data_IF_787493458617
#
_entry.id   IF_787493458617
#
_cell.length_a   1.000
_cell.length_b   1.000
_cell.length_c   1.000
_cell.angle_alpha   90.00
_cell.angle_beta   90.00
_cell.angle_gamma   90.00
#
_symmetry.space_group_name_H-M   'P 1'
#
loop_
_entity.id
_entity.type
_entity.pdbx_description
1 polymer ?
#
# COMPACT_ATOMS: atom_id res chain seq x y z
N UNK A 1 -4.44 -25.86 0.54
CA UNK A 1 -3.12 -25.56 0.18
C UNK A 1 -2.61 -26.78 -0.28
N UNK A 2 -2.75 -27.96 -0.13
CA UNK A 2 -2.17 -28.65 -1.09
C UNK A 2 -1.53 -28.83 -2.77
N UNK A 3 -0.85 -29.02 -2.89
CA UNK A 3 -0.37 -28.23 -4.37
C UNK A 3 -0.39 -29.34 -5.50
N UNK A 4 -0.89 -29.53 -6.43
CA UNK A 4 -0.83 -30.16 -7.38
C UNK A 4 1.13 -31.00 -7.87
N UNK A 5 1.32 -32.07 -8.49
CA UNK A 5 2.81 -32.04 -8.59
C UNK A 5 2.94 -31.68 -9.85
N UNK A 6 4.29 -30.89 -9.51
CA UNK A 6 4.55 -29.74 -10.73
C UNK A 6 4.36 -30.46 -12.37
N UNK A 7 3.57 -30.30 -13.15
CA UNK A 7 3.66 -31.10 -14.43
C UNK A 7 4.50 -30.79 -15.43
N UNK A 8 5.44 -29.56 -15.09
CA UNK A 8 6.11 -28.73 -16.49
C UNK A 8 7.64 -28.00 -15.33
N UNK A 9 8.72 -28.21 -16.65
CA UNK A 9 10.07 -27.61 -16.24
C UNK A 9 10.06 -26.68 -15.55
N UNK A 10 9.21 -25.42 -15.74
CA UNK A 10 9.17 -24.47 -14.83
C UNK A 10 8.55 -24.24 -14.00
N UNK A 11 7.53 -25.18 -13.31
CA UNK A 11 6.55 -24.96 -12.49
C UNK A 11 7.56 -26.19 -11.63
N UNK A 12 8.73 -26.85 -11.68
CA UNK A 12 9.71 -27.50 -10.93
C UNK A 12 10.69 -26.30 -10.29
N UNK A 13 11.27 -25.33 -11.37
CA UNK A 13 11.86 -24.32 -10.98
C UNK A 13 11.88 -23.30 -10.31
N UNK A 14 10.51 -23.17 -10.72
CA UNK A 14 10.02 -21.81 -9.74
C UNK A 14 8.11 -22.18 -9.22
N UNK A 15 8.35 -22.80 -8.07
CA UNK A 15 7.19 -23.53 -7.84
C UNK A 15 6.40 -22.38 -6.72
N UNK A 16 6.99 -21.02 -6.45
CA UNK A 16 5.73 -19.96 -6.18
C UNK A 16 4.59 -19.66 -7.20
N UNK A 17 5.19 -19.94 -8.82
CA UNK A 17 3.95 -20.16 -9.77
C UNK A 17 2.76 -21.04 -9.65
N UNK A 18 2.96 -22.07 -8.51
CA UNK A 18 2.12 -22.47 -7.98
C UNK A 18 0.82 -22.01 -7.05
N UNK A 19 1.56 -21.22 -6.21
CA UNK A 19 1.09 -20.56 -5.04
C UNK A 19 0.32 -19.20 -5.60
N UNK A 20 0.80 -18.72 -6.99
CA UNK A 20 -0.21 -17.52 -7.70
C UNK A 20 -1.29 -17.98 -7.94
N UNK A 21 -1.97 -19.23 -7.95
CA UNK A 21 -3.26 -19.83 -8.24
C UNK A 21 -4.28 -19.10 -6.83
N UNK A 22 -3.85 -19.15 -5.56
CA UNK A 22 -3.97 -18.39 -4.64
C UNK A 22 -4.35 -17.23 -4.83
N UNK A 23 -5.84 -16.56 -4.34
CA UNK A 23 -6.54 -15.73 -4.58
C UNK A 23 -5.84 -14.48 -3.29
N UNK A 24 -5.47 -14.92 -2.18
CA UNK A 24 -4.92 -14.23 -1.07
C UNK A 24 -2.97 -13.59 -1.48
N UNK A 25 -2.33 -14.68 -2.36
CA UNK A 25 -1.13 -14.31 -2.34
C UNK A 25 -1.61 -12.92 -3.89
N UNK A 26 -2.47 -13.54 -4.80
CA UNK A 26 -2.63 -12.30 -5.95
C UNK A 26 -2.88 -11.02 -5.22
N UNK A 27 -3.79 -11.18 -4.15
CA UNK A 27 -4.31 -10.01 -3.84
C UNK A 27 -3.70 -9.08 -3.16
N UNK A 28 -2.07 -9.69 -2.67
CA UNK A 28 -1.06 -9.51 -1.14
C UNK A 28 -0.13 -8.62 -2.41
N UNK A 29 0.25 -9.78 -3.25
CA UNK A 29 0.96 -8.97 -4.77
C UNK A 29 0.21 -7.65 -5.41
N UNK A 30 -0.92 -7.71 -5.52
CA UNK A 30 -1.63 -5.97 -6.37
C UNK A 30 -1.86 -4.91 -4.79
N UNK A 31 -2.29 -5.54 -4.04
CA UNK A 31 -1.57 -4.70 -2.79
C UNK A 31 -0.40 -4.08 -2.82
N UNK A 32 0.38 -4.86 -3.03
CA UNK A 32 1.71 -4.26 -2.95
C UNK A 32 1.98 -3.27 -4.92
N UNK A 33 1.42 -3.64 -5.64
CA UNK A 33 1.63 -3.31 -6.73
C UNK A 33 0.66 -1.84 -6.64
N UNK A 34 -0.49 -1.70 -6.46
CA UNK A 34 -0.73 -0.22 -6.06
C UNK A 34 -0.58 1.18 -4.98
N UNK A 35 0.66 0.34 -4.02
CA UNK A 35 0.94 0.67 -3.09
C UNK A 35 2.19 1.47 -4.28
N UNK A 36 2.83 0.21 -4.49
CA UNK A 36 4.37 1.07 -5.53
C UNK A 36 3.75 1.95 -6.42
N UNK A 37 2.74 1.96 -7.30
CA UNK A 37 2.14 3.23 -8.35
C UNK A 37 1.31 4.26 -7.53
N UNK A 38 1.04 4.07 -6.38
CA UNK A 38 1.04 5.05 -5.56
C UNK A 38 2.15 6.46 -5.40
N UNK A 39 2.81 5.85 -4.66
CA UNK A 39 4.48 5.87 -4.44
C UNK A 39 5.20 6.96 -5.85
N UNK A 40 4.72 6.13 -6.37
CA UNK A 40 5.69 6.70 -8.38
C UNK A 40 4.89 7.54 -8.74
N UNK A 41 3.26 7.78 -8.87
CA UNK A 41 2.12 8.91 -9.12
C UNK A 41 2.83 10.18 -8.14
N UNK A 42 2.67 9.19 -6.86
CA UNK A 42 3.35 11.00 -5.87
C UNK A 42 4.48 11.75 -6.76
N UNK A 43 5.60 10.91 -6.56
CA UNK A 43 6.91 11.30 -7.00
C UNK A 43 6.81 12.29 -8.10
N UNK A 44 6.19 11.74 -9.14
CA UNK A 44 6.29 12.63 -10.48
C UNK A 44 5.20 13.63 -10.39
N UNK A 45 4.02 13.68 -9.58
CA UNK A 45 2.95 15.02 -9.51
C UNK A 45 2.98 15.93 -8.75
N UNK A 46 3.73 16.10 -6.76
CA UNK A 46 4.28 16.63 -6.06
C UNK A 46 5.28 17.58 -6.15
N UNK A 47 6.25 17.27 -7.16
CA UNK A 47 7.48 18.52 -7.24
C UNK A 47 6.73 19.15 -8.64
N UNK A 48 6.27 18.79 -9.46
CA UNK A 48 4.95 19.54 -10.67
C UNK A 48 4.18 20.58 -10.58
N UNK A 49 3.34 20.10 -9.26
CA UNK A 49 2.27 21.08 -8.71
C UNK A 49 3.12 21.60 -7.57
N UNK A 50 4.43 21.35 -7.11
CA UNK A 50 4.97 22.57 -6.44
C UNK A 50 5.51 23.98 -7.41
N UNK A 51 6.39 23.31 -8.53
CA UNK A 51 6.87 24.56 -9.53
C UNK A 51 5.63 24.96 -10.14
N UNK A 52 4.77 24.32 -10.31
CA UNK A 52 4.06 24.62 -11.56
C UNK A 52 2.87 26.21 -10.64
N UNK A 53 2.65 25.76 -9.66
CA UNK A 53 1.54 26.44 -8.65
C UNK A 53 2.15 27.29 -7.56
N UNK A 54 3.25 27.17 -7.32
CA UNK A 54 3.81 27.78 -6.32
C UNK A 54 5.51 28.48 -6.49
N UNK A 55 5.35 28.48 -7.99
CA UNK A 55 7.07 28.85 -8.51
C UNK A 55 7.95 28.44 -7.44
N UNK A 56 8.17 27.21 -7.07
CA UNK A 56 8.93 25.97 -5.91
C UNK A 56 10.36 25.98 -7.20
N UNK A 57 11.56 26.23 -6.76
CA UNK A 57 12.78 25.55 -7.01
C UNK A 57 12.62 24.18 -6.62
N UNK A 58 13.55 23.37 -7.51
CA UNK A 58 13.78 22.05 -6.75
C UNK A 58 14.16 21.73 -5.33
N UNK A 59 14.78 22.66 -4.81
CA UNK A 59 15.03 22.92 -3.44
C UNK A 59 13.89 22.37 -2.80
N UNK A 60 13.03 23.40 -2.87
CA UNK A 60 11.74 23.68 -1.80
C UNK A 60 10.59 22.63 -2.50
N UNK A 61 10.85 22.40 -3.65
CA UNK A 61 9.71 21.02 -4.17
C UNK A 61 10.69 19.85 -3.37
N UNK A 62 11.59 19.47 -3.34
CA UNK A 62 12.44 17.99 -2.37
C UNK A 62 11.70 18.57 -1.35
N UNK A 63 11.90 19.64 -0.26
CA UNK A 63 11.39 19.78 1.07
C UNK A 63 10.15 19.05 1.59
N UNK A 64 9.55 19.29 0.22
CA UNK A 64 7.88 19.01 0.17
C UNK A 64 7.54 17.11 0.48
N UNK A 65 8.66 16.32 0.11
CA UNK A 65 8.72 15.08 1.03
C UNK A 65 8.84 15.19 1.99
N UNK A 66 9.66 15.83 2.74
CA UNK A 66 10.19 15.11 4.30
C UNK A 66 8.77 15.49 5.02
N UNK A 67 7.99 15.71 4.91
CA UNK A 67 6.87 15.72 5.80
C UNK A 67 5.97 14.06 5.49
N UNK A 68 5.94 14.04 4.18
CA UNK A 68 5.36 12.78 3.24
C UNK A 68 6.41 11.44 4.21
N UNK A 69 8.05 11.56 4.12
CA UNK A 69 8.72 10.77 4.87
C UNK A 69 9.34 10.57 5.83
N UNK A 70 8.74 11.68 6.46
CA UNK A 70 9.10 11.78 7.64
C UNK A 70 7.93 11.02 8.87
N UNK A 71 6.55 10.59 8.50
CA UNK A 71 5.25 10.35 9.04
C UNK A 71 5.54 9.25 8.46
N UNK A 72 5.46 8.84 7.42
CA UNK A 72 6.05 7.14 6.83
C UNK A 72 7.20 6.64 7.72
N UNK A 73 8.31 7.07 7.96
CA UNK A 73 9.52 6.42 8.95
C UNK A 73 9.15 6.27 10.52
N UNK A 74 8.07 7.48 10.95
CA UNK A 74 8.11 7.49 12.48
C UNK A 74 7.11 6.17 12.74
N UNK A 75 5.89 6.24 11.81
CA UNK A 75 4.71 5.44 12.27
C UNK A 75 5.29 4.40 11.55
N UNK A 76 5.79 3.98 10.16
CA UNK A 76 6.17 2.58 10.17
C UNK A 76 6.18 1.05 11.18
N UNK A 77 7.15 1.48 11.82
CA UNK A 77 7.78 0.67 13.15
C UNK A 77 6.19 0.05 13.90
N UNK A 78 5.16 1.41 14.19
CA UNK A 78 4.59 1.33 14.45
C UNK A 78 3.19 0.87 13.85
N UNK A 79 2.99 0.74 13.07
CA UNK A 79 2.10 -0.23 12.05
C UNK A 79 2.75 -1.35 11.80
N UNK A 80 3.80 -1.72 11.49
CA UNK A 80 4.07 -2.97 11.61
C UNK A 80 4.02 -3.53 12.69
N UNK A 81 4.19 -3.43 13.93
CA UNK A 81 3.81 -3.71 15.18
C UNK A 81 2.36 -4.01 15.59
N UNK A 82 1.56 -3.34 14.97
CA UNK A 82 0.11 -3.70 14.71
C UNK A 82 -0.50 -4.32 13.63
N UNK A 83 0.00 -4.56 12.71
CA UNK A 83 0.35 -5.56 11.84
C UNK A 83 0.70 -7.32 12.41
N UNK A 84 1.10 -6.75 12.96
CA UNK A 84 1.90 -8.53 13.74
C UNK A 84 0.85 -8.78 15.26
N UNK A 85 0.45 -7.62 15.69
CA UNK A 85 -0.74 -8.20 16.45
C UNK A 85 -2.16 -8.17 16.34
N UNK A 86 -2.31 -7.68 15.22
CA UNK A 86 -4.14 -7.57 14.51
C UNK A 86 -4.37 -7.81 13.89
N UNK A 87 -3.03 -8.76 12.95
CA UNK A 87 -3.13 -9.44 11.55
C UNK A 87 -3.03 -8.20 10.17
N UNK A 88 -3.14 -8.64 9.21
CA UNK A 88 -2.69 -8.23 7.99
C UNK A 88 -4.19 -7.33 7.37
N UNK A 89 -5.33 -8.29 7.36
CA UNK A 89 -6.40 -8.07 6.65
C UNK A 89 -6.81 -6.60 6.96
N UNK A 90 -7.21 -6.77 8.36
CA UNK A 90 -7.79 -4.60 9.21
C UNK A 90 -7.26 -3.72 8.46
N UNK A 91 -5.89 -4.07 8.62
CA UNK A 91 -4.99 -3.07 8.35
C UNK A 91 -4.49 -2.33 6.91
N UNK A 92 -4.85 -3.54 5.99
CA UNK A 92 -4.96 -3.53 4.45
C UNK A 92 -5.72 -2.29 4.24
N UNK A 93 -7.26 -3.02 4.54
CA UNK A 93 -8.87 -2.42 4.54
C UNK A 93 -8.51 -1.07 5.25
N UNK A 94 -8.54 -0.78 6.11
CA UNK A 94 -8.13 0.46 7.28
C UNK A 94 -7.12 1.28 6.26
N UNK A 95 -5.62 0.88 6.07
CA UNK A 95 -5.28 1.73 5.38
C UNK A 95 -5.19 2.16 3.98
N UNK A 96 -6.21 1.30 3.25
CA UNK A 96 -6.50 1.87 1.77
C UNK A 96 -7.98 2.93 1.99
N UNK A 97 -8.66 2.30 3.02
CA UNK A 97 -9.61 3.22 3.40
C UNK A 97 -9.31 4.59 3.79
N UNK A 98 -8.55 4.86 4.64
CA UNK A 98 -7.64 5.97 4.83
C UNK A 98 -7.66 6.84 3.78
N UNK A 99 -6.35 6.04 2.94
CA UNK A 99 -6.15 6.85 1.70
C UNK A 99 -7.41 7.62 0.57
N UNK A 100 -8.08 7.14 0.37
CA UNK A 100 -9.14 7.63 -0.59
C UNK A 100 -9.89 9.10 0.29
N UNK A 101 -10.11 9.44 1.82
CA UNK A 101 -10.78 10.37 1.80
C UNK A 101 -9.30 11.26 1.74
N UNK A 102 -8.22 10.95 2.26
CA UNK A 102 -6.99 11.68 2.01
C UNK A 102 -6.61 12.55 0.86
N UNK A 103 -6.58 11.15 -0.11
CA UNK A 103 -6.22 11.66 -1.60
C UNK A 103 -7.51 12.81 -2.01
N UNK A 104 -8.52 12.47 -1.90
CA UNK A 104 -9.70 13.14 -2.26
C UNK A 104 -9.51 14.83 -1.67
N UNK A 105 -8.86 14.44 -0.73
CA UNK A 105 -8.52 16.21 0.23
C UNK A 105 -7.41 16.68 -0.46
N UNK A 106 -6.64 16.09 -1.38
CA UNK A 106 -5.97 16.80 -2.28
C UNK A 106 -6.38 17.69 -3.56
N UNK A 107 -7.48 17.24 -3.28
CA UNK A 107 -8.58 18.27 -4.66
C UNK A 107 -8.07 19.68 -3.82
N UNK A 108 -8.48 19.88 -2.33
CA UNK A 108 -8.73 21.36 -1.87
C UNK A 108 -7.73 22.24 -2.16
N UNK A 109 -6.83 21.94 -1.96
CA UNK A 109 -5.48 23.42 -2.40
C UNK A 109 -5.20 23.82 -3.71
N UNK A 110 -6.33 22.92 -4.63
CA UNK A 110 -6.35 23.34 -5.81
C UNK A 110 -7.75 24.36 -6.35
N UNK A 111 -9.26 24.22 -5.51
CA UNK A 111 -10.12 24.53 -5.59
C UNK A 111 -10.01 26.33 -5.48
N UNK A 112 -9.14 26.78 -4.90
CA UNK A 112 -9.27 28.24 -4.22
C UNK A 112 -8.10 28.90 -4.63
N UNK A 113 -8.11 29.91 -6.09
CA UNK A 113 -7.02 30.55 -7.09
C UNK A 113 -7.19 31.94 -6.05
N UNK A 114 -6.24 32.01 -4.78
CA UNK A 114 -5.58 33.07 -4.29
C UNK A 114 -4.89 33.55 -4.76
N UNK A 115 -4.83 34.55 -5.50
CA UNK A 115 -3.53 35.08 -6.25
C UNK A 115 -2.84 35.92 -4.83
N UNK A 116 -1.49 35.47 -4.23
CA UNK A 116 -0.49 35.66 -3.68
C UNK A 116 -0.53 34.37 -2.88
N UNK A 117 1.24 34.34 -2.87
CA UNK A 117 1.44 33.03 -1.48
C UNK A 117 0.92 33.29 -0.40
N UNK A 118 -0.11 32.56 -0.08
CA UNK A 118 0.09 32.60 1.74
C UNK A 118 0.80 31.44 2.01
N UNK A 119 1.42 31.40 2.77
CA UNK A 119 2.15 30.65 3.81
C UNK A 119 0.92 29.14 3.86
N UNK A 120 0.41 29.51 4.30
CA UNK A 120 -1.03 28.67 4.59
C UNK A 120 -1.30 27.60 3.58
N UNK A 121 -1.24 28.04 2.51
CA UNK A 121 -1.63 26.94 1.34
C UNK A 121 -0.66 25.79 1.29
N UNK A 122 0.72 26.48 0.93
CA UNK A 122 1.78 25.10 1.31
C UNK A 122 2.08 24.70 2.26
N UNK A 123 1.82 25.08 3.58
CA UNK A 123 1.44 24.06 5.08
C UNK A 123 0.21 23.11 4.55
N UNK A 124 -0.75 23.99 4.27
CA UNK A 124 -2.35 22.44 4.09
C UNK A 124 -1.54 21.86 2.77
N UNK A 125 -0.86 22.18 1.86
CA UNK A 125 -0.07 20.72 1.12
C UNK A 125 0.75 20.12 1.55
N UNK A 126 1.70 20.28 2.75
CA UNK A 126 2.43 19.49 2.84
C UNK A 126 1.81 19.23 4.61
N UNK A 127 1.45 19.30 5.08
CA UNK A 127 0.08 18.56 5.96
C UNK A 127 -0.84 17.24 5.35
N UNK A 128 -1.56 18.15 4.12
CA UNK A 128 -1.99 16.49 3.43
C UNK A 128 -1.21 15.92 2.74
N UNK A 129 0.64 16.15 2.44
CA UNK A 129 1.14 15.19 2.60
C UNK A 129 2.05 14.17 3.34
N UNK A 130 1.55 14.84 4.42
CA UNK A 130 2.02 14.07 5.62
C UNK A 130 1.37 13.21 6.23
N UNK A 131 0.03 13.41 6.28
CA UNK A 131 -1.47 12.37 6.41
C UNK A 131 -1.40 11.46 5.51
N UNK A 132 -0.77 11.51 3.96
CA UNK A 132 -0.78 10.38 2.77
C UNK A 132 0.40 9.30 3.13
N UNK A 133 1.38 9.94 4.00
CA UNK A 133 2.70 9.28 4.10
C UNK A 133 2.28 8.41 5.34
N UNK A 134 1.41 9.00 6.39
CA UNK A 134 0.62 8.07 7.48
C UNK A 134 -0.04 6.61 6.87
N UNK A 135 -1.29 6.75 5.52
CA UNK A 135 -1.54 5.90 4.68
C UNK A 135 -0.67 5.11 4.27
N UNK A 136 0.97 5.71 3.39
CA UNK A 136 1.57 4.46 2.97
C UNK A 136 2.50 3.66 4.12
N UNK A 137 2.65 4.70 5.69
CA UNK A 137 3.09 3.30 6.62
C UNK A 137 2.15 2.77 7.01
N UNK A 138 0.62 2.45 7.20
CA UNK A 138 -0.23 1.39 7.14
C UNK A 138 -0.34 0.54 6.15
N UNK A 139 -0.48 0.95 4.67
CA UNK A 139 -0.44 -0.10 3.59
C UNK A 139 0.85 -0.59 3.71
N UNK A 140 2.45 -0.28 4.12
CA UNK A 140 3.16 -0.92 3.68
C UNK A 140 3.63 -2.12 4.10
N UNK A 141 2.79 -2.61 5.56
CA UNK A 141 3.35 -3.92 6.08
C UNK A 141 2.51 -5.00 5.87
N UNK A 142 0.97 -4.48 5.44
CA UNK A 142 0.53 -5.60 5.20
C UNK A 142 0.29 -6.54 3.92
N UNK A 143 1.05 -6.14 2.66
CA UNK A 143 1.50 -6.74 1.44
C UNK A 143 2.26 -7.60 1.81
N UNK A 144 3.38 -7.42 2.17
CA UNK A 144 4.60 -8.33 2.01
C UNK A 144 4.48 -9.67 3.61
N UNK A 145 3.68 -9.03 4.60
CA UNK A 145 3.52 -10.01 5.77
C UNK A 145 2.33 -10.70 5.13
N UNK A 146 1.46 -10.97 4.27
CA UNK A 146 0.10 -11.60 4.08
C UNK A 146 1.28 -12.48 3.08
N UNK A 147 1.92 -11.61 2.20
CA UNK A 147 2.47 -12.71 0.45
C UNK A 147 3.35 -13.58 1.51
N UNK A 148 4.30 -13.54 2.68
CA UNK A 148 4.96 -13.68 3.50
C UNK A 148 4.23 -15.26 4.24
N UNK A 149 3.36 -15.05 4.59
CA UNK A 149 1.97 -16.07 5.30
C UNK A 149 1.72 -17.08 4.70
N UNK A 150 1.19 -16.64 3.37
CA UNK A 150 0.75 -17.55 2.79
C UNK A 150 1.33 -18.35 2.37
N UNK A 151 3.01 -17.76 1.66
CA UNK A 151 3.69 -18.98 1.02
C UNK A 151 4.26 -19.55 2.44
N UNK A 152 4.39 -19.15 3.26
CA UNK A 152 4.57 -20.06 4.47
C UNK A 152 3.90 -21.40 5.03
N UNK A 153 2.34 -21.20 5.19
CA UNK A 153 1.39 -21.98 4.97
C UNK A 153 1.71 -22.76 3.67
N UNK A 154 2.24 -22.60 2.33
CA UNK A 154 2.51 -23.97 1.32
C UNK A 154 3.12 -24.36 1.68
N UNK A 155 4.60 -23.55 2.46
CA UNK A 155 5.74 -24.29 2.39
C UNK A 155 5.79 -25.81 3.42
N UNK A 156 5.13 -25.25 4.78
CA UNK A 156 4.42 -26.43 5.56
C UNK A 156 3.98 -27.49 5.33
N UNK A 157 2.77 -26.98 4.39
CA UNK A 157 1.54 -28.33 3.79
C UNK A 157 3.05 -29.01 2.38
N UNK A 158 3.91 -28.42 1.93
CA UNK A 158 4.72 -29.02 1.22
C UNK A 158 6.16 -29.12 1.01
N UNK A 159 6.68 -29.63 2.00
CA UNK A 159 8.25 -29.08 2.34
C UNK A 159 8.89 -29.86 0.98
N UNK A 160 8.13 -31.32 0.85
CA UNK A 160 9.33 -31.94 -0.29
C UNK A 160 9.15 -31.11 -1.83
N UNK A 161 8.22 -29.88 -2.35
CA UNK A 161 8.18 -29.01 -3.75
C UNK A 161 9.54 -27.56 -2.72
N UNK A 162 9.45 -27.44 -1.54
CA UNK A 162 10.10 -26.16 -1.32
C UNK A 162 11.91 -26.60 -1.13
N UNK A 163 11.80 -27.68 -0.67
CA UNK A 163 13.10 -27.43 0.00
C UNK A 163 13.18 -27.20 1.27
N UNK A 164 14.37 -26.78 2.11
CA UNK A 164 14.91 -26.45 3.78
C UNK A 164 15.03 -25.04 3.40
N UNK A 165 15.05 -24.56 2.06
CA UNK A 165 15.64 -22.95 2.15
C UNK A 165 14.32 -22.05 2.00
N UNK A 166 13.48 -22.99 1.95
CA UNK A 166 12.25 -22.21 1.76
C UNK A 166 11.81 -21.45 0.31
N UNK A 167 10.56 -20.47 0.24
CA UNK A 167 10.00 -20.03 -1.06
C UNK A 167 10.59 -18.71 -0.97
N UNK A 168 11.04 -18.11 0.12
CA UNK A 168 10.84 -16.75 0.32
C UNK A 168 12.01 -16.17 -0.97
N UNK A 169 12.95 -16.59 -1.33
CA UNK A 169 14.04 -15.91 -2.40
C UNK A 169 13.00 -15.68 -3.36
N UNK A 170 12.40 -16.57 -4.13
CA UNK A 170 11.37 -16.78 -5.35
C UNK A 170 10.62 -15.34 -4.76
N UNK A 171 9.73 -15.40 -3.31
CA UNK A 171 8.77 -14.73 -3.31
C UNK A 171 8.90 -13.15 -3.14
N UNK A 172 10.34 -12.94 -2.84
CA UNK A 172 10.98 -11.62 -2.50
C UNK A 172 11.25 -11.36 -4.11
N UNK A 173 11.62 -11.69 -5.10
CA UNK A 173 11.63 -11.89 -6.32
C UNK A 173 10.36 -11.19 -7.25
N UNK A 174 9.24 -12.04 -6.91
CA UNK A 174 8.22 -11.67 -7.52
C UNK A 174 7.68 -10.32 -7.14
N UNK A 175 7.68 -10.33 -5.68
CA UNK A 175 7.46 -8.89 -4.98
C UNK A 175 8.02 -7.69 -5.66
N UNK A 176 9.55 -7.60 -6.08
CA UNK A 176 10.14 -6.77 -6.33
C UNK A 176 9.93 -6.22 -8.10
N UNK A 177 9.31 -7.93 -9.02
CA UNK A 177 9.04 -7.31 -10.13
C UNK A 177 7.07 -6.54 -10.09
N UNK A 178 6.75 -6.63 -9.24
CA UNK A 178 5.06 -6.49 -9.17
C UNK A 178 5.73 -5.04 -8.58
N UNK A 179 6.60 -4.55 -7.64
CA UNK A 179 6.93 -3.50 -7.48
C UNK A 179 7.57 -2.27 -8.36
N UNK A 180 8.32 -3.48 -9.11
CA UNK A 180 9.13 -2.71 -10.31
C UNK A 180 8.26 -1.79 -11.35
N UNK A 181 7.08 -2.94 -11.34
CA UNK A 181 5.98 -2.82 -12.41
C UNK A 181 4.83 -1.27 -11.51
N UNK A 182 4.81 -1.24 -10.85
CA UNK A 182 4.16 -0.27 -10.13
C UNK A 182 4.77 0.68 -10.29
N UNK A 183 6.05 1.14 -9.55
CA UNK A 183 6.60 2.38 -9.85
C UNK A 183 7.12 2.73 -11.32
N UNK A 184 7.18 1.83 -12.24
CA UNK A 184 6.43 2.10 -13.92
C UNK A 184 5.24 2.75 -14.31
N UNK A 185 4.13 2.38 -14.07
CA UNK A 185 2.86 2.67 -14.07
C UNK A 185 2.45 3.90 -13.39
N UNK A 186 2.59 3.89 -12.00
CA UNK A 186 2.42 5.16 -11.70
C UNK A 186 2.84 6.41 -11.77
N UNK A 187 3.91 7.10 -12.33
CA UNK A 187 4.22 8.32 -13.26
C UNK A 187 3.99 8.26 -14.27
N UNK A 188 3.59 6.71 -15.09
CA UNK A 188 2.81 7.18 -16.66
C UNK A 188 1.18 7.37 -16.41
N UNK A 189 0.61 6.78 -15.68
CA UNK A 189 -0.95 6.81 -15.52
C UNK A 189 -1.01 8.47 -14.53
N UNK A 190 -0.26 8.92 -13.55
CA UNK A 190 -0.62 10.15 -13.16
C UNK A 190 -0.21 10.84 -13.74
N UNK A 191 0.68 11.28 -14.38
CA UNK A 191 1.37 11.89 -15.61
C UNK A 191 -0.09 12.41 -16.87
N UNK A 192 -0.36 11.50 -17.65
CA UNK A 192 -0.96 11.39 -17.75
C UNK A 192 -2.75 12.08 -17.69
N UNK A 193 -3.10 11.83 -16.68
CA UNK A 193 -4.00 12.31 -16.06
C UNK A 193 -4.25 13.54 -15.52
N UNK A 194 -3.11 13.96 -15.19
CA UNK A 194 -2.63 14.95 -14.52
C UNK A 194 -3.18 16.49 -16.00
N UNK A 195 -2.45 15.82 -16.86
CA UNK A 195 -2.50 16.36 -18.33
C UNK A 195 -3.67 16.60 -19.11
N UNK A 196 -4.56 15.14 -18.85
CA UNK A 196 -5.84 15.19 -19.37
C UNK A 196 -7.05 16.30 -18.40
N UNK A 197 -7.38 15.69 -16.86
CA UNK A 197 -8.41 16.13 -16.47
C UNK A 197 -7.79 16.59 -14.97
N UNK A 198 -6.28 17.29 -15.21
CA UNK A 198 -5.76 18.21 -13.72
C UNK A 198 -5.86 16.94 -12.49
N UNK A 199 -4.69 17.57 -11.76
CA UNK A 199 -4.53 17.07 -10.70
C UNK A 199 -5.04 16.62 -9.93
N UNK A 200 -6.44 17.49 -9.23
CA UNK A 200 -7.36 17.11 -8.86
C UNK A 200 -8.39 15.76 -9.08
N UNK A 201 -8.46 15.86 -10.30
CA UNK A 201 -8.76 14.46 -10.88
C UNK A 201 -8.83 13.60 -10.73
N UNK A 202 -7.24 13.38 -11.04
CA UNK A 202 -6.38 12.89 -10.82
C UNK A 202 -6.23 12.02 -9.46
N UNK A 203 -5.93 12.63 -8.41
CA UNK A 203 -6.27 12.43 -7.32
C UNK A 203 -7.55 11.48 -6.80
N UNK A 204 -8.79 11.71 -7.38
CA UNK A 204 -9.70 10.98 -7.25
C UNK A 204 -9.74 9.80 -8.33
N UNK A 205 -9.07 10.14 -8.92
CA UNK A 205 -8.67 8.25 -9.66
C UNK A 205 -7.99 7.65 -8.78
N UNK A 206 -6.94 7.89 -8.61
CA UNK A 206 -6.10 7.44 -7.28
C UNK A 206 -6.84 6.67 -6.06
N UNK A 207 -7.60 7.41 -5.74
CA UNK A 207 -8.69 7.17 -4.61
C UNK A 207 -9.59 6.11 -5.30
N UNK A 208 -10.29 6.16 -6.12
CA UNK A 208 -11.19 5.18 -6.46
C UNK A 208 -10.39 3.86 -7.02
N UNK A 209 -9.12 3.70 -7.16
CA UNK A 209 -7.96 2.76 -7.17
C UNK A 209 -8.04 2.32 -5.71
N UNK A 210 -7.65 3.36 -4.73
CA UNK A 210 -7.27 2.84 -3.63
C UNK A 210 -9.01 1.97 -2.90
N UNK A 211 -9.88 2.50 -3.37
CA UNK A 211 -11.28 2.00 -3.02
C UNK A 211 -11.78 0.51 -3.25
N UNK A 212 -11.55 0.60 -4.27
CA UNK A 212 -11.16 -1.20 -5.13
C UNK A 212 -9.93 -2.23 -4.51
N UNK A 213 -9.55 -1.28 -4.13
CA UNK A 213 -8.06 -2.65 -3.43
C UNK A 213 -8.43 -2.62 -2.00
N UNK A 214 -9.15 -1.64 -0.99
CA UNK A 214 -9.76 -2.10 -0.48
C UNK A 214 -10.64 -3.04 -0.05
N UNK A 215 -11.97 -3.04 -1.24
CA UNK A 215 -12.94 -3.70 -1.16
C UNK A 215 -12.01 -5.07 -1.76
N UNK A 216 -10.95 -5.44 -2.68
CA UNK A 216 -10.31 -6.63 -2.84
C UNK A 216 -9.54 -7.01 -1.53
N UNK A 217 -8.98 -6.44 -0.85
CA UNK A 217 -8.67 -6.21 0.75
C UNK A 217 -9.37 -7.20 1.46
N UNK A 218 -10.60 -6.35 1.49
CA UNK A 218 -12.03 -7.45 2.15
C UNK A 218 -12.58 -8.26 1.68
N UNK A 219 -12.24 -8.91 0.67
CA UNK A 219 -13.21 -9.86 0.18
C UNK A 219 -11.73 -11.17 0.13
N UNK A 220 -10.93 -10.99 -0.41
CA UNK A 220 -9.87 -11.97 -0.93
C UNK A 220 -8.10 -12.24 0.34
N UNK A 221 -7.61 -11.43 0.96
CA UNK A 221 -7.46 -11.35 1.89
C UNK A 221 -7.54 -12.63 3.26
N UNK A 222 -6.95 -13.43 3.63
CA UNK A 222 -7.12 -14.22 4.38
C UNK A 222 -7.25 -14.00 5.60
N UNK A 223 -8.65 -14.21 6.84
CA UNK A 223 -9.04 -14.35 7.94
C UNK A 223 -10.11 -13.16 7.82
N UNK A 224 -11.31 -13.46 8.86
CA UNK A 224 -12.50 -12.82 8.81
C UNK A 224 -12.73 -11.90 9.57
N UNK A 225 -13.48 -10.06 8.91
CA UNK A 225 -13.25 -9.04 10.27
C UNK A 225 -13.56 -9.51 11.20
N UNK A 226 -14.57 -10.69 11.08
CA UNK A 226 -15.70 -11.02 12.20
C UNK A 226 -15.03 -11.64 13.06
N UNK A 227 -14.02 -12.17 12.74
CA UNK A 227 -12.97 -13.39 13.56
C UNK A 227 -11.92 -11.98 14.27
N UNK A 228 -11.69 -11.46 13.50
CA UNK A 228 -10.86 -10.07 14.45
C UNK A 228 -11.57 -9.46 15.48
N UNK A 229 -12.83 -8.66 14.90
CA UNK A 229 -13.86 -8.09 16.10
C UNK A 229 -14.10 -9.23 17.16
N UNK A 230 -13.91 -10.08 17.05
CA UNK A 230 -14.54 -11.37 17.94
C UNK A 230 -13.19 -11.12 18.33
N UNK A 231 -12.22 -11.42 18.26
CA UNK A 231 -10.51 -11.79 19.21
C UNK A 231 -10.15 -10.29 19.96
N UNK A 232 -10.73 -9.30 19.09
CA UNK A 232 -10.27 -8.30 20.25
C UNK A 232 -11.42 -8.07 21.49
N UNK A 233 -12.60 -8.23 21.03
CA UNK A 233 -13.56 -8.21 22.10
C UNK A 233 -13.35 -8.83 23.15
N UNK A 234 -12.80 -10.23 23.06
CA UNK A 234 -12.21 -11.26 23.80
C UNK A 234 -11.16 -11.06 24.41
N UNK A 235 -9.64 -10.15 23.98
CA UNK A 235 -8.88 -9.76 24.39
C UNK A 235 -8.77 -8.63 25.69
N UNK A 236 -9.84 -8.10 24.71
CA UNK A 236 -10.48 -6.62 25.66
C UNK A 236 -10.91 -6.73 27.11
N UNK A 237 -12.17 -7.96 27.12
CA UNK A 237 -12.56 -8.31 28.12
C UNK A 237 -11.80 -9.33 29.44
N UNK A 238 -10.89 -9.98 28.61
CA UNK A 238 -9.24 -10.83 29.54
C UNK A 238 -8.60 -9.31 29.95
N UNK A 239 -8.45 -8.60 28.89
CA UNK A 239 -7.45 -7.43 29.97
C UNK A 239 -8.28 -6.68 31.02
N UNK A 240 -9.65 -7.03 30.69
CA UNK A 240 -10.26 -6.08 31.75
C UNK A 240 -10.76 -7.16 32.91
N UNK A 241 -10.97 -8.38 32.85
CA UNK A 241 -10.91 -9.32 34.03
C UNK A 241 -9.58 -9.23 34.87
N UNK A 242 -8.48 -9.16 34.46
CA UNK A 242 -7.54 -8.96 34.96
C UNK A 242 -6.91 -7.65 35.33
N UNK A 243 -7.58 -7.00 35.55
CA UNK A 243 -7.23 -5.29 36.52
C UNK A 243 -8.39 -5.94 38.03
#
# INVERSE_FOLDING_TARGET
YDLAPPKTALTRTLPILLCLRNPSLLTSLFLGLIQAMLLGAFDATVPLVANTRYNFDSLSAGLLFLPLGASDLLLGPLFGWAVDRYGTKPLAVLGYAYLVPVLTLLRLPLQHPAPGQTGAQVALFAALLALNGVGFAIINAPALVEAGAVVERFWKRNPALFGERGPYAQLYGFNSMVWSGGLTLGPLVAGSLRERIGYGNMCAVLAGICAVTAGLALAFVEGTLSEWWRGWKERREGEEEAE
#
